data_IF_682791422260
#
_entry.id   IF_682791422260
#
_cell.length_a   1.000
_cell.length_b   1.000
_cell.length_c   1.000
_cell.angle_alpha   90.00
_cell.angle_beta   90.00
_cell.angle_gamma   90.00
#
_symmetry.space_group_name_H-M   'P 1'
#
loop_
_entity.id
_entity.type
_entity.pdbx_description
1 polymer ?
#
# COMPACT_ATOMS: atom_id res chain seq x y z
N UNK A 1 -17.61 -14.10 -7.67
CA UNK A 1 -17.70 -13.26 -6.28
C UNK A 1 -18.08 -12.39 -6.42
N UNK A 2 -18.94 -11.42 -5.41
CA UNK A 2 -19.33 -10.60 -5.73
C UNK A 2 -18.56 -9.21 -5.56
N UNK A 3 -19.16 -8.11 -6.49
CA UNK A 3 -18.25 -6.90 -6.49
C UNK A 3 -18.37 -5.89 -5.11
N UNK A 4 -19.05 -6.41 -4.08
CA UNK A 4 -19.14 -6.15 -2.81
C UNK A 4 -17.66 -6.04 -2.14
N UNK A 5 -17.71 -4.44 -1.50
CA UNK A 5 -16.64 -3.74 -0.30
C UNK A 5 -15.02 -3.72 -0.25
N UNK A 6 -14.61 -4.67 -1.83
CA UNK A 6 -13.10 -4.33 -1.72
C UNK A 6 -13.01 -2.66 -2.21
N UNK A 7 -11.88 -2.07 -1.41
CA UNK A 7 -11.33 -1.09 -2.28
C UNK A 7 -10.43 -1.20 -3.45
N UNK A 8 -10.95 -1.25 -4.58
CA UNK A 8 -10.46 -1.10 -5.70
C UNK A 8 -10.27 -0.02 -6.58
N UNK A 9 -10.41 0.70 -6.09
CA UNK A 9 -10.29 1.87 -6.51
C UNK A 9 -8.58 2.27 -7.01
N UNK A 10 -7.87 2.02 -6.17
CA UNK A 10 -6.62 2.53 -6.05
C UNK A 10 -5.76 1.52 -7.62
N UNK A 11 -6.65 0.55 -8.02
CA UNK A 11 -6.20 -0.06 -9.14
C UNK A 11 -5.94 0.88 -10.40
N UNK A 12 -6.90 1.85 -10.21
CA UNK A 12 -6.89 2.37 -11.53
C UNK A 12 -5.04 3.93 -11.98
N UNK A 13 -4.68 3.53 -10.43
CA UNK A 13 -3.25 4.05 -10.55
C UNK A 13 -2.24 3.14 -11.23
N UNK A 14 -3.22 2.15 -11.58
CA UNK A 14 -1.86 0.74 -12.55
C UNK A 14 -2.34 1.12 -13.37
N UNK A 15 -3.21 1.87 -14.11
CA UNK A 15 -3.61 1.87 -15.52
C UNK A 15 -2.51 2.64 -16.27
N UNK A 16 -2.87 2.94 -17.82
CA UNK A 16 -2.01 3.81 -18.80
C UNK A 16 -2.02 5.19 -18.16
N UNK A 17 -0.70 5.92 -18.25
CA UNK A 17 -0.96 7.06 -17.62
C UNK A 17 -1.60 8.14 -18.58
N UNK A 18 -2.59 7.73 -19.60
CA UNK A 18 -3.71 9.16 -20.30
C UNK A 18 -5.03 8.45 -19.79
N UNK A 19 -5.35 7.42 -19.71
CA UNK A 19 -6.35 7.14 -18.88
C UNK A 19 -6.43 7.29 -17.47
N UNK A 20 -5.44 6.66 -17.04
CA UNK A 20 -5.91 7.46 -15.35
C UNK A 20 -5.54 9.22 -15.29
N UNK A 21 -4.97 9.91 -16.41
CA UNK A 21 -5.55 10.97 -16.41
C UNK A 21 -6.74 11.48 -16.16
N UNK A 22 -7.77 10.48 -17.00
CA UNK A 22 -9.14 10.70 -17.61
C UNK A 22 -10.23 11.00 -16.02
N UNK A 23 -9.75 9.99 -15.01
CA UNK A 23 -10.15 9.67 -13.59
C UNK A 23 -10.35 10.86 -12.80
N UNK A 24 -11.69 11.55 -12.93
CA UNK A 24 -12.49 12.71 -11.96
C UNK A 24 -12.96 12.37 -10.60
N UNK A 25 -12.37 12.38 -9.55
CA UNK A 25 -12.46 12.67 -8.27
C UNK A 25 -11.70 13.65 -7.80
N UNK A 26 -12.02 15.11 -8.05
CA UNK A 26 -10.90 15.66 -7.61
C UNK A 26 -11.37 15.79 -6.22
N UNK A 27 -12.18 15.78 -4.81
CA UNK A 27 -11.92 15.88 -3.48
C UNK A 27 -11.63 14.77 -2.98
N UNK A 28 -11.45 13.87 -3.43
CA UNK A 28 -10.75 12.53 -2.76
C UNK A 28 -9.17 12.68 -3.68
N UNK A 29 -9.02 12.76 -4.41
CA UNK A 29 -8.02 13.14 -5.20
C UNK A 29 -6.85 14.50 -4.77
N UNK A 30 -7.62 15.33 -4.32
CA UNK A 30 -6.85 16.72 -3.50
C UNK A 30 -6.18 16.08 -2.06
N UNK A 31 -6.98 15.34 -1.37
CA UNK A 31 -7.00 14.58 -0.53
C UNK A 31 -5.63 14.05 -0.37
N UNK A 32 -5.57 12.72 -1.38
CA UNK A 32 -4.20 11.65 -1.47
C UNK A 32 -3.34 12.56 -2.22
N UNK A 33 -3.33 13.81 -2.92
CA UNK A 33 -2.04 14.75 -3.14
C UNK A 33 -1.53 15.18 -2.08
N UNK A 34 -1.72 15.85 -0.71
CA UNK A 34 -1.99 16.20 0.00
C UNK A 34 -1.07 15.25 1.40
N UNK A 35 -0.90 13.92 1.07
CA UNK A 35 -0.50 12.91 2.29
C UNK A 35 0.98 13.05 1.54
N UNK A 36 1.60 12.99 2.82
CA UNK A 36 3.16 12.34 3.12
C UNK A 36 3.47 11.28 2.64
N UNK A 37 2.45 10.34 3.56
CA UNK A 37 2.86 8.88 2.81
C UNK A 37 1.60 8.26 3.43
N UNK A 38 0.91 6.36 2.90
CA UNK A 38 0.28 5.97 3.40
C UNK A 38 0.85 5.20 4.15
N UNK A 39 -0.53 4.48 4.86
CA UNK A 39 -0.41 3.23 5.72
C UNK A 39 -0.96 2.18 5.47
N UNK A 40 -0.54 1.29 5.24
CA UNK A 40 -1.67 0.04 4.03
C UNK A 40 -1.48 -0.74 5.83
N UNK A 41 -2.90 -1.59 5.75
CA UNK A 41 -2.98 -2.65 6.71
C UNK A 41 -3.34 -3.45 5.89
N UNK A 42 -3.16 -4.76 6.04
CA UNK A 42 -3.08 -6.10 5.17
C UNK A 42 -3.11 -7.25 5.90
N UNK A 43 -4.13 -7.92 5.56
CA UNK A 43 -4.83 -8.86 6.57
C UNK A 43 -3.69 -10.09 6.27
N UNK A 44 -3.22 -10.35 5.30
CA UNK A 44 -2.06 -11.85 4.80
C UNK A 44 -1.24 -11.39 6.13
N UNK A 45 -0.58 -12.27 6.12
CA UNK A 45 0.59 -13.36 6.65
C UNK A 45 1.47 -14.12 6.38
N UNK A 46 2.48 -13.01 5.76
CA UNK A 46 3.42 -14.04 4.83
C UNK A 46 4.47 -14.31 5.78
N UNK A 47 5.08 -15.59 5.35
CA UNK A 47 6.02 -16.34 6.30
C UNK A 47 7.30 -16.64 5.55
N UNK A 48 6.99 -16.44 4.06
CA UNK A 48 8.04 -17.05 2.72
C UNK A 48 8.93 -15.69 1.82
N UNK A 49 9.90 -15.57 1.52
CA UNK A 49 10.14 -14.36 0.40
C UNK A 49 9.36 -14.54 -0.52
N UNK A 50 7.80 -15.50 -1.15
CA UNK A 50 7.29 -15.14 -2.58
C UNK A 50 6.43 -14.70 -1.88
N UNK A 51 5.77 -15.13 -1.09
CA UNK A 51 4.14 -14.58 -0.25
C UNK A 51 4.36 -13.35 0.41
N UNK A 52 5.75 -12.85 0.76
CA UNK A 52 6.08 -11.17 0.64
C UNK A 52 6.31 -10.41 -0.34
N UNK A 53 6.92 -11.16 -1.51
CA UNK A 53 7.06 -10.50 -2.87
C UNK A 53 5.65 -10.20 -3.15
N UNK A 54 4.75 -11.46 -3.09
CA UNK A 54 2.91 -11.24 -3.60
C UNK A 54 2.88 -10.38 -2.81
N UNK A 55 2.74 -10.15 -1.58
CA UNK A 55 2.05 -8.81 -0.24
C UNK A 55 2.61 -7.53 -0.47
N UNK A 56 3.76 -7.25 -0.73
CA UNK A 56 4.36 -6.19 -0.85
C UNK A 56 4.52 -5.15 -2.17
N UNK A 57 4.76 -6.25 -3.40
CA UNK A 57 4.77 -5.38 -4.73
C UNK A 57 3.52 -5.88 -5.87
N UNK A 58 3.05 -7.06 -5.44
CA UNK A 58 1.57 -7.67 -6.23
C UNK A 58 0.43 -6.93 -5.83
N UNK A 59 -0.14 -7.68 -4.57
CA UNK A 59 -1.06 -7.58 -3.52
C UNK A 59 -2.12 -7.76 -4.72
N UNK A 60 -2.02 -8.29 -6.19
CA UNK A 60 -3.24 -7.95 -6.74
C UNK A 60 -3.75 -6.46 -7.45
N UNK A 61 -2.88 -5.83 -6.84
CA UNK A 61 -2.90 -4.11 -7.64
C UNK A 61 -3.67 -3.88 -6.49
N UNK A 62 -4.26 -4.15 -4.85
CA UNK A 62 -4.84 -3.74 -4.14
C UNK A 62 -4.64 -2.98 -3.16
N UNK A 63 -4.95 -2.19 -2.26
CA UNK A 63 -4.87 -1.60 -0.74
C UNK A 63 -3.62 -0.96 -1.11
N UNK A 64 -3.04 -0.38 -2.02
CA UNK A 64 -2.04 0.28 -2.80
C UNK A 64 -2.46 2.05 -3.69
N UNK A 65 -1.98 3.06 -2.86
CA UNK A 65 -1.97 3.85 -3.83
C UNK A 65 -0.65 4.05 -4.86
N UNK A 66 -0.45 3.58 -6.05
CA UNK A 66 0.91 3.20 -6.81
C UNK A 66 1.78 4.75 -7.50
N UNK A 67 0.52 5.82 -7.41
CA UNK A 67 1.20 7.19 -8.18
C UNK A 67 1.43 7.75 -7.48
N UNK A 68 1.75 7.85 -5.56
CA UNK A 68 1.87 8.70 -4.75
C UNK A 68 2.52 8.01 -3.78
N UNK A 69 3.45 9.05 -2.88
CA UNK A 69 3.95 8.57 -1.83
C UNK A 69 4.66 7.17 -1.28
N UNK A 70 5.46 7.24 -0.47
CA UNK A 70 5.66 5.69 0.27
C UNK A 70 4.79 4.92 0.83
N UNK A 71 4.60 3.96 0.58
CA UNK A 71 3.28 2.87 1.11
C UNK A 71 4.12 2.40 2.34
N UNK A 72 4.01 2.26 3.38
CA UNK A 72 3.74 1.47 4.53
C UNK A 72 2.88 0.54 4.75
N UNK A 73 3.40 -0.72 4.65
CA UNK A 73 2.68 -2.07 4.72
C UNK A 73 3.05 -2.84 5.96
N UNK A 74 1.67 -2.98 6.85
CA UNK A 74 1.94 -3.58 7.43
C UNK A 74 0.97 -5.24 7.85
N UNK A 75 1.66 -5.91 7.85
CA UNK A 75 0.80 -7.71 7.75
C UNK A 75 0.11 -7.73 9.29
N UNK A 76 -0.89 -8.77 9.03
CA UNK A 76 -1.18 -8.94 10.47
C UNK A 76 -0.14 -9.77 11.48
N UNK A 77 0.40 -10.51 10.98
CA UNK A 77 1.65 -10.78 11.88
C UNK A 77 2.79 -10.07 11.70
N UNK A 78 2.77 -8.53 12.01
CA UNK A 78 3.57 -7.54 12.12
C UNK A 78 4.41 -7.74 10.83
N UNK A 79 4.57 -8.53 9.94
CA UNK A 79 5.55 -8.05 9.13
C UNK A 79 5.32 -6.54 7.65
N UNK A 80 6.87 -6.06 8.47
CA UNK A 80 6.33 -4.92 7.40
C UNK A 80 7.24 -5.10 5.75
N UNK A 81 6.71 -4.13 5.51
CA UNK A 81 7.41 -3.71 3.82
C UNK A 81 7.07 -2.86 3.72
N UNK A 82 7.67 -1.82 2.91
CA UNK A 82 7.52 -0.68 1.62
C UNK A 82 7.20 -0.70 0.08
N UNK A 83 6.05 -0.07 -0.47
CA UNK A 83 6.22 0.03 -1.66
C UNK A 83 6.54 1.70 -1.98
N UNK A 84 7.65 1.76 -2.96
CA UNK A 84 7.64 3.35 -3.07
C UNK A 84 7.42 3.30 -5.04
N UNK A 85 7.10 5.18 -4.90
CA UNK A 85 7.52 5.73 -6.17
C UNK A 85 8.99 5.94 -6.45
N UNK A 86 9.43 5.48 -7.47
CA UNK A 86 11.07 4.99 -8.05
C UNK A 86 11.39 7.18 -8.28
N UNK A 87 10.47 7.64 -8.87
CA UNK A 87 10.40 9.04 -9.34
C UNK A 87 10.37 10.18 -8.86
N UNK A 88 10.52 10.15 -7.18
CA UNK A 88 10.77 11.06 -6.32
C UNK A 88 11.58 10.35 -5.56
N UNK A 89 11.99 9.41 -5.27
CA UNK A 89 12.95 8.86 -4.17
C UNK A 89 13.58 7.75 -4.36
N UNK A 90 14.95 8.18 -3.91
CA UNK A 90 16.31 6.81 -3.97
C UNK A 90 15.94 5.80 -2.82
N UNK A 91 17.06 4.89 -2.73
CA UNK A 91 17.31 3.23 -2.21
C UNK A 91 18.09 3.97 -1.17
N UNK A 92 18.44 5.18 -0.80
CA UNK A 92 19.25 5.92 0.33
C UNK A 92 17.82 6.48 1.59
N UNK A 93 16.76 7.13 0.87
CA UNK A 93 16.16 7.81 2.24
C UNK A 93 14.98 6.58 2.41
N UNK A 94 14.86 5.65 1.59
CA UNK A 94 14.17 4.25 1.89
C UNK A 94 14.37 3.44 2.95
N UNK A 95 16.07 3.35 2.90
CA UNK A 95 16.77 2.77 4.46
C UNK A 95 16.96 3.56 5.45
N UNK A 96 17.29 4.67 5.17
CA UNK A 96 17.16 5.89 6.27
C UNK A 96 15.93 5.95 7.09
N UNK A 97 14.26 5.81 6.72
CA UNK A 97 13.21 5.69 6.66
C UNK A 97 12.73 4.38 7.84
N UNK A 98 13.71 2.99 7.13
CA UNK A 98 13.78 1.91 7.65
C UNK A 98 14.13 1.94 8.90
N UNK A 99 14.93 2.39 9.11
CA UNK A 99 16.35 2.56 10.19
C UNK A 99 15.18 3.51 11.54
N UNK A 100 15.05 4.46 11.31
CA UNK A 100 14.67 5.98 11.94
C UNK A 100 12.95 4.61 12.41
N UNK A 101 12.11 3.57 11.64
CA UNK A 101 11.17 3.29 12.06
C UNK A 101 11.62 2.07 13.02
N UNK A 102 12.70 0.99 12.53
CA UNK A 102 12.89 0.42 13.52
C UNK A 102 13.33 0.67 14.80
N UNK A 103 14.45 1.87 14.79
CA UNK A 103 14.92 2.23 16.30
C UNK A 103 13.66 2.73 16.79
N UNK A 104 12.35 3.46 16.46
CA UNK A 104 11.20 4.03 16.87
C UNK A 104 10.48 2.70 17.81
N UNK A 105 10.34 1.38 17.08
CA UNK A 105 9.76 0.25 17.37
C UNK A 105 10.50 -0.37 18.71
N UNK A 106 11.80 -0.57 18.61
CA UNK A 106 13.16 -0.91 19.92
C UNK A 106 13.02 0.00 21.12
N UNK A 107 13.10 1.12 20.72
CA UNK A 107 12.81 2.19 21.67
C UNK A 107 11.07 2.57 22.29
N UNK A 108 10.90 2.38 21.73
CA UNK A 108 8.87 2.76 22.23
C UNK A 108 9.01 1.68 23.50
N UNK A 109 8.48 2.07 24.32
CA UNK A 109 8.35 1.58 25.87
C UNK A 109 6.57 1.87 25.90
N UNK A 110 5.76 0.84 26.38
CA UNK A 110 4.36 0.84 25.91
C UNK A 110 4.68 1.72 28.07
N UNK A 111 4.19 2.47 27.86
CA UNK A 111 3.98 2.98 29.19
C UNK A 111 2.33 2.14 29.73
N UNK A 112 2.53 1.79 30.60
CA UNK A 112 1.53 1.08 31.53
C UNK A 112 0.43 1.88 32.02
N UNK A 113 0.32 3.22 32.17
CA UNK A 113 0.13 4.45 32.46
C UNK A 113 -0.60 4.94 31.34
N UNK A 114 -0.57 4.87 29.49
CA UNK A 114 -1.23 5.20 28.69
C UNK A 114 -2.46 4.70 29.05
N UNK A 115 -3.17 5.87 29.74
CA UNK A 115 -4.35 6.36 29.14
C UNK A 115 -5.41 5.67 27.86
N UNK A 116 -5.87 4.69 27.97
CA UNK A 116 -6.75 4.50 26.99
C UNK A 116 -6.85 5.76 26.86
N UNK A 117 -6.83 6.49 25.58
CA UNK A 117 -7.63 7.86 25.26
C UNK A 117 -8.57 7.80 25.46
N UNK A 118 -9.54 8.31 26.39
CA UNK A 118 -10.65 8.57 27.08
C UNK A 118 -11.50 8.58 25.47
N UNK A 119 -12.84 7.89 25.55
CA UNK A 119 -13.08 8.01 24.51
C UNK A 119 -13.51 9.61 23.64
N UNK A 120 -13.50 10.55 24.32
CA UNK A 120 -13.28 11.86 24.31
C UNK A 120 -12.01 12.69 23.32
N UNK A 121 -11.01 12.07 23.69
CA UNK A 121 -9.92 12.61 23.05
C UNK A 121 -9.38 11.44 21.60
N UNK A 122 -10.01 11.00 21.15
CA UNK A 122 -9.95 9.64 20.20
C UNK A 122 -9.73 10.49 19.05
N UNK A 123 -8.78 10.29 18.11
CA UNK A 123 -8.52 10.81 16.95
C UNK A 123 -9.58 10.42 16.09
N UNK A 124 -10.44 11.48 15.86
CA UNK A 124 -11.31 11.37 14.77
C UNK A 124 -10.81 11.11 13.47
N UNK A 125 -11.47 9.60 13.06
CA UNK A 125 -11.02 8.68 11.48
C UNK A 125 -11.72 9.30 10.93
N UNK A 126 -11.42 10.85 9.56
CA UNK A 126 -12.37 10.52 8.77
C UNK A 126 -12.30 9.47 7.52
N UNK A 127 -13.06 8.81 6.51
CA UNK A 127 -13.19 8.19 5.89
C UNK A 127 -13.65 8.98 4.39
N UNK A 128 -12.76 8.99 4.17
CA UNK A 128 -13.09 9.92 2.79
C UNK A 128 -13.46 8.37 1.53
N UNK A 129 -14.53 8.75 0.72
CA UNK A 129 -14.90 8.32 -0.23
C UNK A 129 -14.29 8.53 -1.67
N UNK A 130 -14.12 7.46 -2.40
CA UNK A 130 -13.98 7.37 -3.78
C UNK A 130 -15.75 7.24 -4.28
N UNK A 131 -15.95 8.60 -5.13
CA UNK A 131 -16.92 8.38 -5.78
C UNK A 131 -16.79 7.55 -7.32
N UNK A 132 -17.57 6.48 -7.46
CA UNK A 132 -17.37 5.72 -8.57
C UNK A 132 -18.75 5.90 -9.37
N UNK A 133 -18.66 6.21 -11.07
CA UNK A 133 -19.65 5.58 -11.90
C UNK A 133 -19.36 4.29 -12.80
N UNK A 134 -20.62 4.11 -13.46
CA UNK A 134 -20.57 2.81 -14.41
C UNK A 134 -19.23 2.89 -15.43
N UNK A 135 -19.05 3.90 -15.91
CA UNK A 135 -17.65 4.01 -16.81
C UNK A 135 -16.36 4.19 -15.85
N UNK A 136 -16.43 4.45 -14.77
CA UNK A 136 -15.17 4.25 -13.81
C UNK A 136 -15.26 2.39 -13.53
N UNK A 137 -16.29 2.08 -12.95
CA UNK A 137 -16.26 0.66 -12.50
C UNK A 137 -15.74 -0.38 -13.59
N UNK A 138 -16.31 0.01 -14.64
CA UNK A 138 -15.67 -0.83 -16.19
C UNK A 138 -14.33 -0.45 -16.44
N UNK A 139 -14.30 0.52 -16.06
CA UNK A 139 -12.54 0.59 -15.92
C UNK A 139 -11.56 -0.11 -14.84
N UNK A 140 -12.06 0.24 -13.84
CA UNK A 140 -11.78 -1.02 -12.68
C UNK A 140 -11.69 -2.45 -13.02
N UNK A 141 -12.45 -2.94 -13.35
CA UNK A 141 -12.47 -4.38 -14.15
C UNK A 141 -11.93 -5.11 -14.96
N UNK A 142 -11.43 -3.43 -16.00
CA UNK A 142 -10.79 -3.79 -16.97
C UNK A 142 -9.27 -3.76 -16.82
N UNK A 143 -8.46 -2.64 -15.80
CA UNK A 143 -7.37 -2.86 -15.27
C UNK A 143 -7.34 -3.76 -14.61
N UNK A 144 -8.09 -4.24 -13.31
CA UNK A 144 -7.86 -5.76 -12.76
C UNK A 144 -8.03 -6.79 -13.52
N UNK A 145 -8.26 -6.95 -14.51
CA UNK A 145 -8.22 -8.34 -15.18
C UNK A 145 -6.91 -8.09 -15.51
N UNK A 146 -6.31 -6.90 -16.43
CA UNK A 146 -4.96 -7.05 -17.19
C UNK A 146 -3.81 -7.00 -16.27
N UNK A 147 -4.27 -6.65 -14.79
CA UNK A 147 -3.05 -6.45 -14.34
C UNK A 147 -2.87 -8.04 -13.44
N UNK A 148 -4.04 -8.59 -13.32
CA UNK A 148 -3.84 -10.16 -12.55
C UNK A 148 -3.41 -10.91 -13.70
N UNK A 149 -3.11 -10.84 -15.11
CA UNK A 149 -3.31 -11.28 -16.19
C UNK A 149 -1.77 -10.91 -16.29
N UNK A 150 -0.68 -9.90 -16.24
CA UNK A 150 0.40 -9.57 -16.32
C UNK A 150 1.02 -9.99 -15.28
N UNK A 151 0.73 -10.00 -13.95
CA UNK A 151 1.47 -10.29 -12.73
C UNK A 151 1.23 -11.64 -12.56
N UNK A 152 0.17 -12.62 -13.31
CA UNK A 152 0.46 -14.28 -12.77
C UNK A 152 1.58 -14.43 -13.29
N UNK A 153 2.39 -13.90 -14.11
CA UNK A 153 3.66 -14.51 -15.05
C UNK A 153 5.12 -14.23 -14.24
N UNK A 154 4.76 -13.70 -13.02
CA UNK A 154 6.16 -13.12 -12.18
C UNK A 154 6.53 -14.09 -11.30
N UNK A 155 7.72 -14.25 -11.18
CA UNK A 155 8.17 -15.15 -10.30
C UNK A 155 9.52 -15.03 -9.36
N UNK A 156 9.08 -15.02 -8.19
CA UNK A 156 11.31 -15.14 -7.72
C UNK A 156 11.81 -15.81 -6.55
N UNK A 157 13.09 -15.69 -7.73
CA UNK A 157 14.03 -16.36 -7.49
C UNK A 157 15.00 -15.92 -6.15
N UNK A 158 15.19 -16.44 -5.27
CA UNK A 158 16.44 -16.02 -4.52
C UNK A 158 17.54 -16.79 -4.55
N UNK A 159 18.33 -15.94 -4.81
CA UNK A 159 20.56 -16.78 -4.78
C UNK A 159 20.61 -16.10 -3.55
N UNK A 160 21.71 -17.15 -3.17
CA UNK A 160 21.95 -17.10 -1.55
C UNK A 160 23.32 -17.26 -2.07
N UNK A 161 24.77 -15.95 -1.69
CA UNK A 161 26.01 -16.58 -1.56
C UNK A 161 26.25 -16.70 -0.57
N UNK A 162 26.73 -18.14 -0.13
CA UNK A 162 27.43 -18.38 1.24
C UNK A 162 28.93 -18.82 1.37
N UNK A 163 29.65 -18.44 0.18
CA UNK A 163 31.06 -18.25 0.25
C UNK A 163 32.21 -17.11 0.60
N UNK A 164 31.42 -15.98 0.53
CA UNK A 164 32.46 -14.68 0.99
C UNK A 164 31.46 -13.99 1.00
N UNK A 165 31.78 -12.73 2.39
CA UNK A 165 30.63 -11.46 2.49
C UNK A 165 31.58 -10.37 3.44
#
# INVERSE_FOLDING_TARGET
>A
KDVGTDAWESILTLDDRNSWARVYNKLYLDIVEGVVFFVCLVESAPTNSEERMDTMLLNKGLNRWYDRGPKLIVCANGVLGTHVDYSLIDGKIIREMYEACAEAIKSYRRDDTNHYMTPNEAVQLEQHIFHTSPDILDRIGHVRERYITETSTIGLTKWICNRFG
#
